data_IF_652938961614
#
_entry.id   IF_652938961614
#
_cell.length_a   1.000
_cell.length_b   1.000
_cell.length_c   1.000
_cell.angle_alpha   90.00
_cell.angle_beta   90.00
_cell.angle_gamma   90.00
#
_symmetry.space_group_name_H-M   'P 1'
#
loop_
_entity.id
_entity.type
_entity.pdbx_description
1 polymer ?
#
# COMPACT_ATOMS: atom_id res chain seq x y z
N UNK A 1 -13.09 -29.44 11.21
CA UNK A 1 -12.01 -30.02 10.79
C UNK A 1 -11.10 -28.83 11.11
N UNK A 2 -9.92 -29.60 11.78
CA UNK A 2 -8.64 -29.13 12.39
C UNK A 2 -7.94 -28.60 11.07
N UNK A 3 -6.86 -27.66 10.87
CA UNK A 3 -6.16 -27.13 10.03
C UNK A 3 -4.75 -27.89 9.95
N UNK A 4 -4.29 -28.37 9.24
CA UNK A 4 -3.12 -28.90 9.02
C UNK A 4 -1.80 -28.15 9.30
N UNK A 5 -0.71 -29.03 10.03
CA UNK A 5 0.82 -27.65 10.12
C UNK A 5 0.67 -26.74 9.08
N UNK A 6 0.56 -27.50 7.53
CA UNK A 6 1.31 -26.81 6.57
C UNK A 6 0.29 -26.24 6.26
N UNK A 7 -1.15 -26.25 5.98
CA UNK A 7 -1.83 -25.57 5.84
C UNK A 7 -2.31 -24.11 7.05
N UNK A 8 -1.08 -24.00 7.99
CA UNK A 8 -1.35 -23.25 8.78
C UNK A 8 -0.05 -22.29 8.76
N UNK A 9 0.84 -22.82 7.85
CA UNK A 9 1.85 -21.97 7.84
C UNK A 9 1.55 -21.08 6.37
N UNK A 10 1.14 -21.79 5.79
CA UNK A 10 0.32 -21.10 4.28
C UNK A 10 -0.12 -20.00 4.94
N UNK A 11 -1.58 -19.97 5.67
CA UNK A 11 -2.31 -19.23 6.36
C UNK A 11 -1.57 -17.68 6.77
N UNK A 12 0.12 -18.13 7.76
CA UNK A 12 0.32 -17.52 8.65
C UNK A 12 1.52 -16.53 7.75
N UNK A 13 1.84 -16.72 6.04
CA UNK A 13 2.38 -16.48 5.17
C UNK A 13 1.00 -15.41 4.70
N UNK A 14 0.35 -15.72 4.07
CA UNK A 14 -0.70 -15.56 3.63
C UNK A 14 -0.94 -14.05 4.34
N UNK A 15 -1.36 -14.25 5.43
CA UNK A 15 -1.48 -13.25 6.51
C UNK A 15 -0.53 -12.08 7.36
N UNK A 16 0.80 -12.15 6.83
CA UNK A 16 2.14 -11.59 7.10
C UNK A 16 2.11 -11.28 5.44
N UNK A 17 1.40 -10.94 4.29
CA UNK A 17 1.69 -10.61 3.16
C UNK A 17 0.19 -9.41 3.03
N UNK A 18 -1.03 -9.78 3.79
CA UNK A 18 -1.75 -9.02 4.00
C UNK A 18 -1.59 -7.83 4.98
N UNK A 19 -0.75 -7.99 6.30
CA UNK A 19 -0.50 -6.94 6.96
C UNK A 19 0.50 -5.81 6.35
N UNK A 20 1.43 -6.24 5.40
CA UNK A 20 2.36 -5.66 4.51
C UNK A 20 1.57 -4.82 3.73
N UNK A 21 0.74 -5.07 3.16
CA UNK A 21 -0.33 -4.68 2.20
C UNK A 21 -1.46 -3.63 2.91
N UNK A 22 -1.55 -3.54 3.71
CA UNK A 22 -2.03 -3.37 5.11
C UNK A 22 -1.38 -2.14 5.29
N UNK A 23 -0.46 -2.00 5.61
CA UNK A 23 0.84 -0.99 6.18
C UNK A 23 1.20 -0.04 5.23
N UNK A 24 1.15 -0.60 4.05
CA UNK A 24 1.73 0.21 2.90
C UNK A 24 0.73 1.40 2.77
N UNK A 25 -0.49 0.66 2.34
CA UNK A 25 -1.80 1.42 1.71
C UNK A 25 -1.70 2.41 2.77
N UNK A 26 -2.10 2.01 3.88
CA UNK A 26 -2.50 2.91 4.86
C UNK A 26 -1.57 4.39 5.33
N UNK A 27 0.09 3.73 5.25
CA UNK A 27 0.66 4.92 4.75
C UNK A 27 0.83 6.02 3.64
N UNK A 28 0.59 5.11 2.81
CA UNK A 28 -0.05 6.03 1.50
C UNK A 28 -1.03 7.02 1.48
N UNK A 29 -2.27 6.35 1.57
CA UNK A 29 -3.35 7.71 2.52
C UNK A 29 -3.36 8.48 3.33
N UNK A 30 -2.29 8.14 4.33
CA UNK A 30 -1.69 9.37 4.97
C UNK A 30 -0.79 10.41 4.76
N UNK A 31 0.20 10.26 3.28
CA UNK A 31 1.21 10.75 2.95
C UNK A 31 0.82 12.25 2.74
N UNK A 32 -0.86 12.44 2.14
CA UNK A 32 -1.07 14.44 2.14
C UNK A 32 -0.71 14.86 3.42
N UNK A 33 -1.51 14.05 4.07
CA UNK A 33 -1.62 14.87 5.62
C UNK A 33 -0.07 14.89 6.42
N UNK A 34 0.53 13.96 6.25
CA UNK A 34 1.71 13.63 6.66
C UNK A 34 2.73 14.81 6.52
N UNK A 35 2.85 14.88 5.20
CA UNK A 35 3.89 15.85 4.51
C UNK A 35 3.22 17.65 4.90
N UNK A 36 1.60 17.68 4.92
CA UNK A 36 1.37 18.86 5.65
C UNK A 36 1.92 19.54 6.91
N UNK A 37 2.02 18.49 7.40
CA UNK A 37 3.14 17.88 8.92
C UNK A 37 4.35 18.19 8.87
N UNK A 38 4.88 18.50 7.82
CA UNK A 38 6.25 18.16 7.74
C UNK A 38 7.01 16.67 8.14
N UNK A 39 6.19 15.69 8.14
CA UNK A 39 6.55 14.11 8.17
C UNK A 39 6.71 13.50 7.00
N UNK A 40 7.17 12.69 6.59
CA UNK A 40 7.78 11.94 5.41
C UNK A 40 8.02 11.20 6.05
N UNK A 41 7.17 9.47 5.38
CA UNK A 41 7.21 7.68 5.47
C UNK A 41 7.69 7.33 4.58
N UNK A 42 7.63 8.02 3.34
CA UNK A 42 7.79 7.88 2.02
C UNK A 42 9.90 7.52 2.15
N UNK A 43 10.21 6.36 1.88
CA UNK A 43 11.54 5.62 1.37
C UNK A 43 12.06 6.85 0.86
N UNK A 44 13.24 7.53 1.57
CA UNK A 44 14.37 8.60 1.13
C UNK A 44 15.00 8.07 -0.30
N UNK A 45 15.61 6.92 -0.36
CA UNK A 45 16.02 6.74 -1.24
C UNK A 45 15.32 6.63 -2.72
N UNK A 46 14.09 6.36 -2.52
CA UNK A 46 13.00 6.20 -3.79
C UNK A 46 12.98 7.82 -3.97
N UNK A 47 12.63 9.09 -2.79
CA UNK A 47 13.10 10.45 -3.30
C UNK A 47 13.95 10.76 -3.49
N UNK A 48 15.02 10.17 -3.11
CA UNK A 48 16.67 10.41 -4.12
C UNK A 48 16.50 9.84 -5.33
N UNK A 49 16.24 8.72 -5.96
CA UNK A 49 16.10 8.44 -6.78
C UNK A 49 15.10 9.09 -8.31
N UNK A 50 14.35 9.53 -7.34
CA UNK A 50 13.05 10.94 -8.45
C UNK A 50 13.61 11.93 -8.70
N UNK A 51 14.98 12.58 -8.11
CA UNK A 51 15.50 13.88 -7.70
C UNK A 51 14.39 14.60 -6.58
N UNK A 52 13.49 14.38 -5.83
CA UNK A 52 13.04 15.17 -5.03
C UNK A 52 14.00 15.41 -3.50
N UNK A 53 13.42 16.56 -3.28
CA UNK A 53 14.05 17.28 -1.83
C UNK A 53 13.02 16.61 -1.28
N UNK A 54 13.40 16.32 0.53
CA UNK A 54 12.43 16.01 1.56
C UNK A 54 11.83 18.19 1.63
N UNK A 55 12.73 18.61 1.54
CA UNK A 55 12.27 20.53 1.76
C UNK A 55 11.00 20.77 0.52
N UNK A 56 11.80 20.27 -0.61
CA UNK A 56 10.40 20.79 -1.72
C UNK A 56 9.24 19.95 -1.25
N UNK A 57 9.58 18.87 -0.89
CA UNK A 57 8.61 17.99 -0.42
C UNK A 57 7.16 18.94 0.29
N UNK A 58 8.26 18.95 1.12
CA UNK A 58 7.42 19.78 2.64
C UNK A 58 6.57 21.51 1.40
N UNK A 59 7.58 21.38 1.04
CA UNK A 59 6.73 23.18 0.28
C UNK A 59 5.83 23.27 -0.82
N UNK A 60 5.66 22.23 -1.12
CA UNK A 60 4.49 21.97 -2.19
C UNK A 60 5.14 21.67 -3.46
N UNK A 61 6.28 22.09 -3.63
CA UNK A 61 7.35 22.26 -4.98
C UNK A 61 7.85 21.29 -5.56
N UNK A 62 7.81 19.90 -4.84
CA UNK A 62 8.18 18.75 -5.76
C UNK A 62 7.55 18.80 -7.05
N UNK A 63 7.70 18.55 -8.02
CA UNK A 63 7.18 17.97 -9.38
C UNK A 63 6.53 16.65 -9.15
N UNK A 64 4.86 16.97 -9.69
CA UNK A 64 4.23 16.41 -9.41
C UNK A 64 4.05 14.47 -10.16
N UNK A 65 4.86 15.06 -11.42
CA UNK A 65 4.90 13.44 -12.19
C UNK A 65 6.06 12.85 -11.33
N UNK A 66 7.54 13.20 -11.24
CA UNK A 66 8.34 12.39 -10.16
C UNK A 66 7.78 11.85 -8.80
N UNK A 67 7.07 12.94 -8.15
CA UNK A 67 6.25 12.27 -7.01
C UNK A 67 5.11 11.10 -7.49
N UNK A 68 4.58 11.27 -8.31
CA UNK A 68 3.61 9.96 -9.08
C UNK A 68 4.16 8.69 -9.32
N UNK A 69 5.78 8.75 -9.58
CA UNK A 69 6.31 7.90 -9.58
C UNK A 69 7.03 7.64 -8.77
N UNK A 70 7.04 8.31 -7.54
CA UNK A 70 7.89 7.65 -5.98
C UNK A 70 6.44 7.01 -5.51
N UNK A 71 5.19 7.26 -5.76
CA UNK A 71 4.03 6.76 -5.13
C UNK A 71 4.00 5.53 -5.80
N UNK A 72 3.84 5.31 -7.10
CA UNK A 72 3.85 3.88 -7.88
C UNK A 72 4.99 3.11 -6.97
N UNK A 73 5.81 3.37 -7.27
CA UNK A 73 7.15 2.41 -6.50
C UNK A 73 7.04 1.86 -5.15
N UNK A 74 6.32 2.60 -4.37
CA UNK A 74 5.71 2.39 -3.07
C UNK A 74 4.59 1.68 -3.03
N UNK A 75 3.83 2.09 -4.04
CA UNK A 75 2.14 0.99 -4.20
C UNK A 75 2.54 -0.19 -4.76
N UNK A 76 2.95 0.00 -5.66
CA UNK A 76 3.48 -1.51 -6.08
C UNK A 76 4.25 -2.63 -5.19
N UNK A 77 4.56 -2.19 -4.15
CA UNK A 77 5.44 -2.69 -2.80
C UNK A 77 3.86 -3.38 -2.07
N UNK A 78 2.84 -2.84 -2.15
CA UNK A 78 1.58 -3.44 -1.56
C UNK A 78 0.39 -3.89 -2.31
N UNK A 79 0.33 -3.56 -3.68
CA UNK A 79 -0.06 -4.34 -4.41
C UNK A 79 0.84 -6.08 -4.48
N UNK A 80 1.93 -6.13 -4.89
CA UNK A 80 2.57 -7.38 -5.11
C UNK A 80 2.53 -8.44 -3.42
N UNK A 81 2.08 -7.87 -2.42
CA UNK A 81 1.77 -8.19 -1.02
C UNK A 81 0.63 -8.61 -1.42
N UNK A 82 -0.56 -8.07 -1.59
CA UNK A 82 -2.11 -8.27 -1.57
C UNK A 82 -2.35 -9.31 -2.62
N UNK A 83 -1.62 -9.35 -4.03
CA UNK A 83 -1.38 -10.49 -4.88
C UNK A 83 -0.73 -11.68 -4.27
N UNK A 84 -0.07 -11.88 -3.54
CA UNK A 84 0.78 -12.98 -2.84
C UNK A 84 -0.40 -13.57 -1.64
N UNK A 85 -1.00 -12.05 -0.87
CA UNK A 85 -1.97 -12.62 -0.07
C UNK A 85 -3.23 -13.43 -1.01
N UNK A 86 -3.91 -12.93 -1.61
CA UNK A 86 -4.88 -13.44 -2.51
C UNK A 86 -4.65 -14.54 -3.11
N UNK A 87 -3.78 -15.05 -3.23
CA UNK A 87 -3.05 -16.35 -3.85
C UNK A 87 -3.57 -17.56 -2.92
N UNK A 88 -2.93 -17.21 -1.74
CA UNK A 88 -3.14 -18.10 -0.58
C UNK A 88 -4.46 -18.12 0.23
N UNK A 89 -5.09 -17.03 -0.16
CA UNK A 89 -6.69 -17.09 0.77
C UNK A 89 -7.30 -18.15 -0.18
N UNK A 90 -7.04 -18.43 -1.36
CA UNK A 90 -8.43 -19.62 -1.77
C UNK A 90 -8.13 -20.66 -1.07
N UNK A 91 -6.98 -20.87 -0.56
CA UNK A 91 -6.98 -22.48 0.36
C UNK A 91 -6.83 -22.43 2.13
N UNK A 92 -7.06 -20.99 2.65
CA UNK A 92 -7.58 -20.49 3.59
C UNK A 92 -8.64 -21.39 3.86
N UNK A 93 -9.19 -21.68 5.48
CA UNK A 93 -10.08 -22.70 5.76
C UNK A 93 -11.45 -21.14 5.83
N UNK A 94 -12.76 -22.18 5.93
CA UNK A 94 -13.81 -20.76 5.77
C UNK A 94 -13.67 -20.11 7.19
N UNK A 95 -13.54 -20.47 8.33
CA UNK A 95 -13.28 -19.81 9.47
C UNK A 95 -11.97 -18.77 9.52
N UNK A 96 -11.47 -18.81 8.52
CA UNK A 96 -9.74 -17.61 8.40
C UNK A 96 -10.69 -16.48 7.27
N UNK A 97 -11.39 -16.80 6.33
CA UNK A 97 -11.82 -16.22 5.19
C UNK A 97 -11.92 -14.45 5.80
N UNK A 98 -12.87 -14.24 6.85
CA UNK A 98 -13.28 -12.66 7.27
C UNK A 98 -11.78 -11.97 7.61
N UNK A 99 -10.50 -12.62 8.05
CA UNK A 99 -9.44 -11.81 7.94
C UNK A 99 -8.92 -11.31 6.55
N UNK A 100 -9.40 -11.43 5.68
CA UNK A 100 -9.02 -11.23 4.01
C UNK A 100 -9.79 -10.19 4.00
N UNK A 101 -10.92 -9.46 4.45
CA UNK A 101 -11.81 -8.57 3.89
C UNK A 101 -11.04 -6.89 3.85
N UNK A 102 -10.06 -6.88 4.79
CA UNK A 102 -9.41 -5.91 4.48
C UNK A 102 -8.58 -6.26 3.45
N UNK A 103 -8.28 -7.03 2.75
CA UNK A 103 -7.84 -6.98 1.09
C UNK A 103 -8.76 -6.21 0.21
N UNK A 104 -10.10 -6.08 0.48
CA UNK A 104 -10.68 -5.29 -0.37
C UNK A 104 -10.90 -3.91 -0.59
N UNK A 105 -10.25 -3.37 0.69
CA UNK A 105 -10.00 -1.85 1.06
C UNK A 105 -8.77 -1.01 0.49
N UNK A 106 -7.55 -2.27 0.56
CA UNK A 106 -6.36 -2.01 0.35
C UNK A 106 -6.80 -2.41 -1.26
N UNK A 107 -7.70 -3.17 -2.18
CA UNK A 107 -7.22 -3.47 -3.36
C UNK A 107 -8.30 -2.09 -3.95
N UNK A 108 -9.43 -1.67 -3.51
CA UNK A 108 -10.17 -0.53 -3.78
C UNK A 108 -9.53 0.41 -3.79
N UNK A 109 -8.44 0.97 -3.35
CA UNK A 109 -7.70 2.44 -2.77
C UNK A 109 -6.11 2.24 -3.89
N UNK A 110 -5.89 1.18 -4.40
CA UNK A 110 -5.29 1.08 -5.26
C UNK A 110 -5.17 1.12 -6.65
N UNK A 111 -6.59 0.73 -6.87
CA UNK A 111 -6.93 0.23 -7.99
C UNK A 111 -7.56 2.64 -8.44
N UNK A 112 -8.25 2.39 -7.47
CA UNK A 112 -8.44 4.71 -7.69
C UNK A 112 -7.21 5.18 -7.82
N UNK A 113 -6.17 4.39 -6.68
CA UNK A 113 -4.52 5.33 -7.04
C UNK A 113 -3.99 5.38 -8.58
N UNK A 114 -4.38 3.84 -8.87
CA UNK A 114 -3.67 3.42 -10.11
C UNK A 114 -4.64 4.36 -11.66
N UNK A 115 -5.81 4.39 -11.46
CA UNK A 115 -6.92 5.34 -12.25
C UNK A 115 -6.27 6.91 -12.45
N UNK A 116 -5.96 7.53 -11.30
CA UNK A 116 -5.70 8.61 -11.05
C UNK A 116 -3.83 8.69 -11.26
N UNK A 117 -3.47 7.71 -12.18
CA UNK A 117 -2.10 7.52 -12.33
C UNK A 117 -1.31 8.16 -11.09
N UNK A 118 -1.48 7.13 -10.33
CA UNK A 118 -0.57 7.91 -8.94
C UNK A 118 -0.35 9.20 -7.96
N UNK A 119 -1.74 10.19 -8.86
CA UNK A 119 -1.75 11.54 -7.97
C UNK A 119 -2.12 11.00 -6.37
N UNK A 120 -1.75 10.84 -5.33
CA UNK A 120 -2.01 10.89 -3.90
C UNK A 120 -2.92 11.78 -3.78
N UNK A 121 -2.95 13.04 -4.21
CA UNK A 121 -3.54 14.41 -3.75
C UNK A 121 -5.07 14.52 -5.00
N UNK A 122 -5.13 13.12 -5.58
CA UNK A 122 -6.59 13.17 -6.07
C UNK A 122 -7.90 12.96 -5.30
N UNK A 123 -9.21 13.87 -5.30
CA UNK A 123 -10.16 13.89 -4.28
C UNK A 123 -10.94 12.42 -4.19
N UNK A 124 -10.92 11.84 -5.33
CA UNK A 124 -11.29 10.76 -4.79
C UNK A 124 -10.71 8.99 -3.69
N UNK A 125 -9.59 9.98 -3.55
CA UNK A 125 -8.62 9.03 -2.54
C UNK A 125 -8.60 9.87 -0.95
N UNK A 126 -9.49 11.12 -1.06
CA UNK A 126 -9.93 11.45 0.33
C UNK A 126 -11.10 11.34 0.84
N UNK A 127 -11.39 10.32 1.04
CA UNK A 127 -12.67 9.79 2.05
C UNK A 127 -12.54 9.53 2.72
#
# INVERSE_FOLDING_TARGET
KDITQAQKLDLEHSIMHLAVAISVFQLLRATPLHISRRVCFLPIQLLSKHEISMEDLFRGKANSEQFSEVIYDVASVAHLNLQRSNKLRKEAPASAKPLFLHAVIVQDYLDELQKNHFNIYHKNLQV
#
